data_IF_640472635311
#
_entry.id   IF_640472635311
#
_cell.length_a   1.000
_cell.length_b   1.000
_cell.length_c   1.000
_cell.angle_alpha   90.00
_cell.angle_beta   90.00
_cell.angle_gamma   90.00
#
_symmetry.space_group_name_H-M   'P 1'
#
loop_
_entity.id
_entity.type
_entity.pdbx_description
1 polymer ?
#
# COMPACT_ATOMS: atom_id res chain seq x y z
N UNK A 1 5.90 -11.55 -17.84
CA UNK A 1 5.79 -10.41 -16.70
C UNK A 1 5.89 -9.33 -16.77
N UNK A 2 5.12 -8.29 -16.04
CA UNK A 2 4.71 -7.00 -15.95
C UNK A 2 5.67 -5.92 -15.22
N UNK A 3 6.58 -5.51 -15.81
CA UNK A 3 7.11 -4.87 -15.37
C UNK A 3 7.59 -2.66 -15.12
N UNK A 4 8.10 -2.40 -14.26
CA UNK A 4 7.47 -1.03 -14.24
C UNK A 4 7.95 0.01 -15.58
N UNK A 5 8.69 -0.50 -16.63
CA UNK A 5 8.68 -0.26 -18.42
C UNK A 5 7.15 -0.22 -18.65
N UNK A 6 6.49 -1.30 -18.65
CA UNK A 6 5.05 -1.06 -18.77
C UNK A 6 4.25 0.09 -17.89
N UNK A 7 4.92 0.88 -17.05
CA UNK A 7 3.93 1.90 -17.13
C UNK A 7 4.66 3.05 -16.80
N UNK A 8 3.80 4.04 -16.84
CA UNK A 8 4.33 5.59 -16.83
C UNK A 8 4.86 5.92 -15.60
N UNK A 9 5.14 7.16 -15.38
CA UNK A 9 5.93 7.57 -14.17
C UNK A 9 4.50 7.50 -13.54
N UNK A 10 3.55 8.63 -13.64
CA UNK A 10 2.75 8.94 -12.77
C UNK A 10 1.66 7.23 -12.54
N UNK A 11 1.29 6.58 -13.37
CA UNK A 11 1.01 5.08 -13.15
C UNK A 11 1.98 4.35 -12.01
N UNK A 12 3.00 4.51 -12.03
CA UNK A 12 3.72 4.14 -11.20
C UNK A 12 4.14 4.43 -9.82
N UNK A 13 4.05 5.94 -9.90
CA UNK A 13 3.44 6.79 -8.78
C UNK A 13 2.46 6.46 -8.14
N UNK A 14 1.10 6.21 -8.71
CA UNK A 14 0.09 5.18 -8.36
C UNK A 14 0.58 4.17 -7.14
N UNK A 15 1.74 3.11 -8.28
CA UNK A 15 0.80 2.12 -7.53
C UNK A 15 2.07 1.85 -6.62
N UNK A 16 2.94 2.85 -6.40
CA UNK A 16 3.92 2.90 -4.91
C UNK A 16 3.16 3.41 -4.03
N UNK A 17 2.55 4.54 -3.76
CA UNK A 17 1.78 5.20 -3.42
C UNK A 17 0.22 4.28 -2.76
N UNK A 18 -0.13 3.29 -3.39
CA UNK A 18 -1.20 2.13 -3.04
C UNK A 18 -1.33 1.60 -2.17
N UNK A 19 -0.31 1.13 -1.23
CA UNK A 19 0.01 0.27 -0.52
C UNK A 19 -0.09 1.43 0.57
N UNK A 20 0.18 2.52 1.12
CA UNK A 20 0.41 3.17 1.64
C UNK A 20 -0.76 4.07 2.09
N UNK A 21 -2.20 3.93 0.86
CA UNK A 21 -3.45 3.72 0.77
C UNK A 21 -4.17 3.27 0.98
N UNK A 22 -4.25 1.96 0.55
CA UNK A 22 -4.51 0.74 1.34
C UNK A 22 -4.84 0.90 2.86
N UNK A 23 -3.31 1.06 3.86
CA UNK A 23 -3.68 1.85 4.99
C UNK A 23 -3.91 2.46 5.63
N UNK A 24 -4.34 3.73 5.38
CA UNK A 24 -4.70 5.07 5.35
C UNK A 24 -6.22 4.56 4.95
N UNK A 25 -6.99 3.59 4.54
CA UNK A 25 -8.24 3.38 4.20
C UNK A 25 -8.99 3.02 5.75
N UNK A 26 -8.39 1.70 6.17
CA UNK A 26 -8.45 1.46 7.54
C UNK A 26 -8.14 1.99 8.39
N UNK A 27 -6.73 2.94 8.29
CA UNK A 27 -6.69 3.94 9.41
C UNK A 27 -7.54 5.43 9.64
N UNK A 28 -8.20 5.88 8.64
CA UNK A 28 -8.95 6.68 8.42
C UNK A 28 -10.38 6.42 9.31
N UNK A 29 -10.78 5.36 9.47
CA UNK A 29 -11.86 5.10 10.13
C UNK A 29 -11.34 4.81 11.96
N UNK A 30 -9.94 4.76 12.49
CA UNK A 30 -10.12 4.74 13.50
C UNK A 30 -8.63 5.31 13.59
N UNK A 31 -8.57 6.45 13.72
CA UNK A 31 -7.11 7.62 13.72
C UNK A 31 -6.23 7.49 15.02
N UNK A 32 -6.74 7.35 16.14
CA UNK A 32 -5.88 6.69 17.36
C UNK A 32 -4.83 5.33 17.56
N UNK A 33 -3.88 6.19 16.98
CA UNK A 33 -2.66 5.47 17.14
C UNK A 33 -2.01 4.70 15.96
N UNK A 34 -2.80 3.88 15.14
CA UNK A 34 -2.52 2.59 14.09
C UNK A 34 -1.43 3.76 12.91
N UNK A 35 -1.82 4.86 12.51
CA UNK A 35 -1.46 5.54 11.35
C UNK A 35 0.01 5.81 11.92
N UNK A 36 0.63 5.89 13.28
CA UNK A 36 2.18 5.26 13.81
C UNK A 36 3.06 4.39 13.27
N UNK A 37 2.09 3.16 13.78
CA UNK A 37 2.90 2.00 13.68
C UNK A 37 2.39 1.42 11.97
N UNK A 38 1.70 2.21 11.21
CA UNK A 38 1.49 1.69 9.70
C UNK A 38 3.17 2.58 9.37
N UNK A 39 3.67 3.59 9.50
CA UNK A 39 4.45 4.85 9.03
C UNK A 39 5.85 3.99 9.97
N UNK A 40 5.80 3.62 11.49
CA UNK A 40 6.68 2.54 11.73
C UNK A 40 7.52 1.47 10.44
N UNK A 41 6.30 0.34 10.97
CA UNK A 41 6.01 -0.46 9.67
C UNK A 41 6.64 -0.39 8.27
N UNK A 42 6.42 0.72 7.44
CA UNK A 42 6.75 0.96 6.33
C UNK A 42 8.85 1.96 6.62
N UNK A 43 8.68 2.76 8.08
CA UNK A 43 9.67 3.47 7.71
C UNK A 43 10.97 2.31 8.30
N UNK A 44 10.54 1.16 8.73
CA UNK A 44 11.59 -0.28 9.48
C UNK A 44 11.51 -0.90 8.48
N UNK A 45 10.89 -0.48 7.12
CA UNK A 45 10.73 -1.72 5.93
C UNK A 45 10.79 -3.07 6.16
N UNK A 46 9.97 -3.10 7.28
CA UNK A 46 8.78 -4.86 7.47
C UNK A 46 7.85 -5.06 6.63
N UNK A 47 6.86 -4.09 6.18
CA UNK A 47 5.73 -4.58 5.44
C UNK A 47 6.01 -4.33 3.95
N UNK A 48 7.43 -4.76 3.87
CA UNK A 48 8.46 -4.85 2.36
C UNK A 48 8.97 -5.61 2.27
N UNK A 49 9.77 -5.83 3.26
CA UNK A 49 10.72 -6.71 3.20
C UNK A 49 10.15 -8.26 3.44
N UNK A 50 9.14 -8.69 3.71
CA UNK A 50 8.21 -9.70 3.48
C UNK A 50 8.29 -10.09 2.25
N UNK A 51 7.49 -9.34 1.10
CA UNK A 51 7.67 -9.53 -0.08
C UNK A 51 9.02 -9.75 -1.29
N UNK A 52 9.91 -8.59 0.00
CA UNK A 52 11.18 -8.55 -1.01
C UNK A 52 12.06 -10.08 -0.70
N UNK A 53 12.02 -10.48 0.67
CA UNK A 53 12.74 -12.34 0.67
C UNK A 53 11.08 -12.91 0.15
N UNK A 54 10.21 -12.94 -0.15
CA UNK A 54 9.22 -13.80 -1.21
C UNK A 54 9.52 -14.17 -2.39
N UNK A 55 10.33 -15.24 -2.67
CA UNK A 55 10.83 -15.86 -3.87
C UNK A 55 9.38 -15.89 -4.68
N UNK A 56 8.04 -16.36 -4.27
CA UNK A 56 6.94 -16.14 -4.91
C UNK A 56 6.04 -14.88 -5.03
N UNK A 57 7.13 -13.74 -4.63
CA UNK A 57 6.08 -12.96 -4.79
C UNK A 57 5.77 -12.06 -6.07
N UNK A 58 4.76 -11.33 -6.98
CA UNK A 58 4.66 -11.12 -8.25
C UNK A 58 5.92 -10.49 -8.29
N UNK A 59 5.94 -10.03 -9.57
CA UNK A 59 7.47 -9.51 -10.20
C UNK A 59 6.89 -7.65 -10.10
N UNK A 60 5.72 -7.30 -10.41
CA UNK A 60 4.75 -6.08 -10.19
C UNK A 60 5.42 -5.94 -8.61
N UNK A 61 4.92 -6.53 -7.65
CA UNK A 61 5.16 -6.43 -6.29
C UNK A 61 6.48 -6.10 -6.10
N UNK A 62 7.36 -7.13 -6.34
CA UNK A 62 8.78 -7.17 -6.21
C UNK A 62 9.41 -5.29 -6.74
N UNK A 63 8.84 -5.35 -7.63
CA UNK A 63 9.16 -4.06 -8.27
C UNK A 63 8.74 -2.82 -7.60
N UNK A 64 7.38 -3.08 -7.08
CA UNK A 64 7.31 -1.31 -6.38
C UNK A 64 7.87 -1.18 -4.94
N UNK A 65 8.39 -2.63 -4.42
CA UNK A 65 8.91 -2.97 -3.17
C UNK A 65 10.12 -2.50 -3.27
N UNK A 66 11.09 -2.33 -4.41
CA UNK A 66 12.23 -2.65 -4.82
C UNK A 66 12.64 -0.85 -4.60
N UNK A 67 12.00 -0.28 -5.43
CA UNK A 67 11.20 1.26 -5.58
C UNK A 67 10.98 1.92 -4.50
N UNK A 68 10.51 1.41 -3.74
CA UNK A 68 9.70 1.94 -2.12
C UNK A 68 11.16 1.90 -1.56
N UNK A 69 12.06 1.07 -1.50
CA UNK A 69 13.61 0.59 -0.75
C UNK A 69 14.59 1.62 -1.07
N UNK A 70 14.43 2.32 -2.25
CA UNK A 70 14.95 3.53 -2.70
C UNK A 70 14.90 4.80 -1.99
N UNK A 71 15.38 6.00 -2.10
CA UNK A 71 15.53 7.15 -0.78
C UNK A 71 14.20 8.12 -2.35
N UNK A 72 14.57 7.67 -3.60
CA UNK A 72 13.66 8.35 -4.71
C UNK A 72 12.63 7.63 -4.86
N UNK A 73 11.66 6.39 -4.35
CA UNK A 73 10.52 6.15 -4.63
C UNK A 73 10.04 6.04 -3.21
N UNK A 74 10.50 6.42 -2.07
CA UNK A 74 10.10 6.64 -1.23
C UNK A 74 9.10 8.45 -1.11
N UNK A 75 10.27 9.13 -1.50
CA UNK A 75 9.95 10.66 -1.69
C UNK A 75 8.79 10.56 -2.85
N UNK A 76 8.73 10.10 -4.17
CA UNK A 76 7.99 10.21 -4.92
C UNK A 76 6.54 9.78 -4.26
N UNK A 77 6.59 8.62 -3.65
CA UNK A 77 5.16 7.47 -2.72
C UNK A 77 4.82 8.90 -1.46
N UNK A 78 5.90 9.55 -1.30
CA UNK A 78 5.09 10.61 -0.21
C UNK A 78 4.85 11.62 -0.96
N UNK A 79 5.79 12.46 -1.44
CA UNK A 79 5.43 13.39 -2.63
C UNK A 79 3.59 12.99 -3.67
N UNK A 80 3.54 12.28 -3.86
CA UNK A 80 2.18 11.71 -4.33
C UNK A 80 1.34 12.06 -3.87
N UNK A 81 1.42 10.85 -2.61
CA UNK A 81 0.08 10.86 -1.51
C UNK A 81 0.13 12.28 -1.07
N UNK A 82 1.04 13.34 -0.65
CA UNK A 82 0.75 14.33 0.57
C UNK A 82 0.18 15.27 -0.88
N UNK A 83 0.59 15.05 -1.90
CA UNK A 83 -0.43 15.56 -3.45
C UNK A 83 -2.07 15.72 -3.03
N UNK A 84 -2.19 14.16 -3.47
CA UNK A 84 -3.64 13.57 -3.50
C UNK A 84 -4.38 13.87 -2.39
N UNK A 85 -3.72 14.27 -1.28
CA UNK A 85 -4.49 14.34 -0.08
C UNK A 85 -4.08 15.85 0.81
N UNK A 86 -3.64 16.36 -0.21
CA UNK A 86 -3.40 17.98 0.45
C UNK A 86 -4.77 18.76 0.62
N UNK A 87 -5.16 19.61 1.54
CA UNK A 87 -6.74 20.05 1.65
C UNK A 87 -7.67 19.10 1.90
N UNK A 88 -7.38 17.61 2.02
CA UNK A 88 -8.44 17.02 1.98
C UNK A 88 -8.84 16.59 3.43
N UNK A 89 -10.23 16.48 3.69
CA UNK A 89 -10.84 16.62 5.44
C UNK A 89 -10.96 14.47 5.38
N UNK A 90 -11.28 14.31 7.02
CA UNK A 90 -10.84 12.99 6.93
C UNK A 90 -11.94 12.38 6.25
N UNK A 91 -13.40 12.69 6.11
CA UNK A 91 -14.44 12.07 5.07
C UNK A 91 -14.27 11.56 3.94
N UNK A 92 -13.19 12.70 2.90
CA UNK A 92 -13.09 12.80 1.96
C UNK A 92 -11.44 11.84 1.70
N UNK A 93 -10.89 11.76 2.88
CA UNK A 93 -9.36 11.00 2.39
C UNK A 93 -9.86 9.46 2.63
N UNK A 94 -10.53 8.91 3.21
CA UNK A 94 -11.52 7.81 2.95
C UNK A 94 -11.79 7.60 1.59
N UNK A 95 -12.71 8.40 1.35
CA UNK A 95 -13.45 8.17 -0.40
C UNK A 95 -12.36 7.92 -1.66
N UNK A 96 -11.12 9.20 -1.56
CA UNK A 96 -10.10 9.32 -2.40
C UNK A 96 -8.96 8.34 -2.35
N UNK A 97 -9.14 7.11 -1.25
CA UNK A 97 -7.82 6.29 -0.96
C UNK A 97 -9.21 5.47 -1.45
N UNK A 98 -10.06 4.74 -1.30
CA UNK A 98 -10.77 4.10 -2.01
C UNK A 98 -10.81 4.02 -3.54
N UNK A 99 -11.45 5.26 -3.82
CA UNK A 99 -11.48 5.98 -5.59
C UNK A 99 -9.68 5.47 -5.66
N UNK A 100 -8.66 5.46 -5.51
CA UNK A 100 -7.16 5.98 -6.10
C UNK A 100 -7.24 3.92 -5.72
N UNK A 101 -7.60 3.18 -5.05
CA UNK A 101 -7.66 2.10 -5.32
C UNK A 101 -8.33 1.08 -6.14
N UNK A 102 -8.90 1.93 -6.48
CA UNK A 102 -10.13 1.37 -7.67
C UNK A 102 -9.70 1.75 -9.06
N UNK A 103 -8.80 2.95 -8.90
CA UNK A 103 -7.91 3.14 -10.16
C UNK A 103 -7.06 2.35 -10.61
N UNK A 104 -6.14 1.84 -9.80
CA UNK A 104 -4.81 0.76 -9.33
C UNK A 104 -5.47 -0.22 -9.68
N UNK A 105 -6.73 -0.77 -9.51
CA UNK A 105 -7.09 -1.93 -9.46
C UNK A 105 -7.43 -1.74 -11.38
N UNK A 106 -8.04 -1.09 -11.68
CA UNK A 106 -8.46 -0.93 -13.48
C UNK A 106 -7.54 -0.66 -14.00
N UNK A 107 -6.25 0.10 -13.94
CA UNK A 107 -5.14 0.14 -14.38
C UNK A 107 -4.41 -1.20 -14.57
N UNK A 108 -4.43 -1.84 -13.61
CA UNK A 108 -3.89 -3.33 -13.29
C UNK A 108 -4.48 -3.92 -14.36
N UNK A 109 -5.95 -4.37 -13.85
CA UNK A 109 -7.06 -4.88 -14.94
C UNK A 109 -6.78 -4.86 -16.23
N UNK A 110 -6.45 -3.25 -16.85
CA UNK A 110 -5.69 -3.29 -18.34
C UNK A 110 -4.61 -3.86 -18.71
N UNK A 111 -3.51 -3.29 -18.08
CA UNK A 111 -2.17 -3.66 -18.17
C UNK A 111 -1.49 -4.99 -17.93
N UNK A 112 -1.52 -5.33 -16.98
CA UNK A 112 -1.38 -6.37 -16.16
C UNK A 112 -2.20 -7.02 -15.44
N UNK A 113 -3.28 -8.00 -15.97
CA UNK A 113 -4.41 -8.67 -15.70
C UNK A 113 -3.81 -9.79 -14.96
N UNK A 114 -2.89 -10.41 -15.66
CA UNK A 114 -2.50 -11.62 -15.00
C UNK A 114 -1.10 -11.29 -13.34
N UNK A 115 -0.91 -10.28 -13.45
CA UNK A 115 -0.42 -9.67 -11.91
C UNK A 115 -1.18 -9.10 -11.07
N UNK A 116 -2.96 -8.76 -11.58
CA UNK A 116 -3.68 -7.83 -10.89
C UNK A 116 -4.65 -8.36 -9.87
N UNK A 117 -4.45 -9.81 -9.81
CA UNK A 117 -4.77 -10.36 -8.93
C UNK A 117 -3.89 -10.41 -7.60
N UNK A 118 -2.53 -10.85 -7.83
CA UNK A 118 -1.66 -10.89 -6.66
C UNK A 118 -1.29 -9.42 -6.28
N UNK A 119 -1.62 -8.27 -6.63
CA UNK A 119 -1.58 -6.77 -6.29
C UNK A 119 -2.19 -6.91 -5.44
N UNK A 120 -3.70 -6.99 -5.97
CA UNK A 120 -4.91 -7.01 -5.34
C UNK A 120 -4.56 -7.90 -3.62
N UNK A 121 -4.24 -9.01 -3.91
CA UNK A 121 -4.10 -10.12 -2.81
C UNK A 121 -2.97 -9.04 -1.59
N UNK A 122 -1.86 -8.72 -1.83
CA UNK A 122 -0.77 -7.95 -1.55
C UNK A 122 -1.74 -6.54 -0.64
N UNK A 123 -2.26 -5.53 -1.22
CA UNK A 123 -3.13 -4.95 -0.83
C UNK A 123 -3.59 -5.29 0.47
N UNK A 124 -4.55 -6.01 0.10
CA UNK A 124 -5.39 -6.62 1.10
C UNK A 124 -4.46 -7.45 2.38
N UNK A 125 -3.77 -8.14 2.55
CA UNK A 125 -3.26 -8.30 3.77
C UNK A 125 -2.31 -7.20 4.35
N UNK A 126 -1.87 -5.98 3.51
CA UNK A 126 -1.13 -4.53 4.24
C UNK A 126 -2.86 -3.87 4.91
N UNK A 127 -3.83 -4.19 4.56
CA UNK A 127 -5.14 -3.78 5.51
C UNK A 127 -5.54 -4.72 6.03
N UNK A 128 -5.32 -5.79 5.70
CA UNK A 128 -5.63 -6.91 7.25
C UNK A 128 -4.44 -6.74 8.49
N UNK A 129 -3.39 -6.47 8.28
CA UNK A 129 -2.14 -6.29 9.14
C UNK A 129 -2.90 -5.44 9.73
N UNK A 130 -2.80 -4.26 9.47
CA UNK A 130 -3.10 -3.09 9.47
C UNK A 130 -4.52 -2.89 10.56
N UNK A 131 -5.12 -4.11 10.22
CA UNK A 131 -6.84 -4.17 11.08
C UNK A 131 -6.49 -4.65 12.56
N UNK A 132 -5.83 -5.87 11.85
CA UNK A 132 -5.95 -6.89 13.47
C UNK A 132 -4.83 -5.72 14.16
N UNK A 133 -3.66 -5.19 13.61
CA UNK A 133 -2.86 -4.07 14.96
C UNK A 133 -3.97 -3.39 15.15
N UNK A 134 -5.11 -3.02 14.78
CA UNK A 134 -6.52 -2.05 15.23
C UNK A 134 -7.38 -2.59 16.66
N UNK A 135 -7.81 -4.15 16.01
CA UNK A 135 -8.07 -4.72 17.18
C UNK A 135 -7.35 -5.04 18.56
N UNK A 136 -7.81 -4.54 19.75
CA UNK A 136 -7.17 -5.03 20.76
C UNK A 136 -7.35 -6.72 21.05
N UNK A 137 -5.76 -6.92 20.98
CA UNK A 137 -5.62 -8.50 21.23
C UNK A 137 -5.91 -8.63 22.50
N UNK A 138 -7.23 -9.46 22.55
CA UNK A 138 -7.98 -10.41 23.68
C UNK A 138 -6.83 -11.65 23.24
N UNK A 139 -5.92 -10.95 23.79
CA UNK A 139 -4.85 -12.22 23.75
C UNK A 139 -5.44 -13.96 24.75
N UNK A 140 -6.21 -14.38 23.66
CA UNK A 140 -6.70 -15.55 23.83
C UNK A 140 -5.40 -16.57 24.11
N UNK A 141 -4.16 -16.41 24.88
CA UNK A 141 -3.30 -17.22 25.05
C UNK A 141 -3.13 -17.62 26.93
N UNK A 142 -4.38 -18.70 26.70
CA UNK A 142 -4.00 -19.34 28.08
C UNK A 142 -3.11 -20.68 28.27
N UNK A 143 -1.91 -19.94 29.00
CA UNK A 143 -1.60 -20.92 29.23
C UNK A 143 -0.46 -21.03 30.74
#
# INVERSE_FOLDING_TARGET
MVDKTSFTKDEWTLLLKSPMIAGMAITAAEPSGLWGLLKESFAGGAALSKVATDSNANGLVKAVVADFSTSEGRSAARDGLQAEFAGSKPPEMKTKSIDSLRQVSALLGAKAPGDAAAFKDWLRQISQSTAEASSPSYSSECA
#
